data_IF_530340135327
#
_entry.id   IF_530340135327
#
_cell.length_a   1.000
_cell.length_b   1.000
_cell.length_c   1.000
_cell.angle_alpha   90.00
_cell.angle_beta   90.00
_cell.angle_gamma   90.00
#
_symmetry.space_group_name_H-M   'P 1'
#
loop_
_entity.id
_entity.type
_entity.pdbx_description
1 polymer ?
#
# COMPACT_ATOMS: atom_id res chain seq x y z
N UNK A 1 -5.96 -8.47 -23.97
CA UNK A 1 -7.07 -8.19 -23.00
C UNK A 1 -6.49 -9.46 -21.70
N UNK A 2 -5.58 -8.69 -20.38
CA UNK A 2 -5.43 -9.27 -19.07
C UNK A 2 -6.78 -9.45 -18.42
N UNK A 3 -6.85 -10.50 -17.93
CA UNK A 3 -8.10 -10.48 -16.99
C UNK A 3 -7.58 -10.43 -15.83
N UNK A 4 -8.12 -9.45 -15.34
CA UNK A 4 -7.51 -9.06 -13.44
C UNK A 4 -8.17 -10.51 -12.81
N UNK A 5 -7.46 -11.09 -12.26
CA UNK A 5 -8.33 -12.44 -11.49
C UNK A 5 -8.27 -11.74 -10.02
N UNK A 6 -9.04 -10.97 -10.20
CA UNK A 6 -9.34 -10.30 -8.34
C UNK A 6 -9.17 -11.25 -7.37
N UNK A 7 -8.24 -11.79 -7.33
CA UNK A 7 -8.17 -12.93 -5.97
C UNK A 7 -8.49 -12.06 -4.92
N UNK A 8 -9.65 -12.83 -4.53
CA UNK A 8 -10.13 -12.12 -2.94
C UNK A 8 -8.90 -12.65 -2.06
N UNK A 9 -7.79 -11.93 -1.82
CA UNK A 9 -6.72 -11.79 -0.65
C UNK A 9 -7.95 -12.04 0.45
N UNK A 10 -7.64 -12.67 1.75
CA UNK A 10 -8.19 -13.21 2.83
C UNK A 10 -7.25 -12.20 3.31
N UNK A 11 -7.73 -10.81 3.53
CA UNK A 11 -7.76 -9.68 4.03
C UNK A 11 -8.49 -9.55 5.47
N UNK A 12 -8.06 -10.43 6.52
CA UNK A 12 -8.70 -10.29 7.84
C UNK A 12 -8.23 -11.83 8.97
N UNK A 13 -7.69 -12.44 8.13
CA UNK A 13 -7.28 -13.69 9.56
C UNK A 13 -5.87 -13.24 9.73
N UNK A 14 -5.68 -12.37 10.77
CA UNK A 14 -4.29 -12.32 11.61
C UNK A 14 -3.44 -10.95 10.88
N UNK A 15 -4.40 -9.85 10.05
CA UNK A 15 -3.68 -8.75 10.01
C UNK A 15 -3.64 -8.32 11.19
N UNK A 16 -2.28 -7.38 12.19
CA UNK A 16 -2.61 -6.09 12.68
C UNK A 16 -3.95 -5.11 12.67
N UNK A 17 -4.88 -4.64 12.87
CA UNK A 17 -5.50 -3.62 13.25
C UNK A 17 -4.94 -2.82 12.45
N UNK A 18 -4.00 -2.01 12.56
CA UNK A 18 -3.11 -1.03 12.29
C UNK A 18 -3.10 -1.26 11.02
N UNK A 19 -1.93 -1.94 10.51
CA UNK A 19 -2.00 -2.29 9.47
C UNK A 19 -3.09 -2.45 7.91
N UNK A 20 -3.61 -3.10 8.66
CA UNK A 20 -5.46 -3.21 7.80
C UNK A 20 -6.26 -1.70 7.81
N UNK A 21 -5.60 -0.75 8.88
CA UNK A 21 -6.34 0.59 8.60
C UNK A 21 -5.51 1.39 7.52
N UNK A 22 -4.41 1.58 7.70
CA UNK A 22 -3.57 1.79 6.57
C UNK A 22 -3.70 1.26 5.11
N UNK A 23 -3.68 0.42 4.96
CA UNK A 23 -3.90 -0.47 3.78
C UNK A 23 -6.05 0.12 3.38
N UNK A 24 -6.51 -0.02 4.09
CA UNK A 24 -7.87 0.36 3.69
C UNK A 24 -7.99 2.30 3.44
N UNK A 25 -7.40 2.88 4.30
CA UNK A 25 -7.04 4.50 3.93
C UNK A 25 -6.41 4.77 2.91
N UNK A 26 -5.53 4.25 2.52
CA UNK A 26 -4.60 4.30 1.38
C UNK A 26 -5.42 3.62 0.25
N UNK A 27 -6.12 2.52 0.16
CA UNK A 27 -6.95 1.93 -0.97
C UNK A 27 -8.56 2.98 -1.36
N UNK A 28 -9.07 3.59 0.00
CA UNK A 28 -9.93 4.47 -0.56
C UNK A 28 -10.07 5.54 -1.12
N UNK A 29 -8.23 6.04 -0.95
CA UNK A 29 -8.12 7.76 -1.13
C UNK A 29 -7.23 7.58 -2.80
N UNK A 30 -6.75 6.32 -2.70
CA UNK A 30 -6.17 6.15 -4.44
C UNK A 30 -7.13 5.47 -5.17
N UNK A 31 -8.49 5.36 -4.72
CA UNK A 31 -9.76 5.32 -5.85
C UNK A 31 -10.53 6.73 -5.87
N UNK A 32 -10.44 7.45 -4.85
CA UNK A 32 -10.77 8.59 -4.52
C UNK A 32 -10.49 9.70 -5.89
N UNK A 33 -8.22 9.49 -6.10
CA UNK A 33 -7.91 9.86 -6.84
C UNK A 33 -8.52 9.57 -8.14
N UNK A 34 -8.65 8.39 -8.30
CA UNK A 34 -8.94 7.77 -9.93
C UNK A 34 -9.92 8.53 -10.30
N UNK A 35 -11.01 8.93 -9.77
CA UNK A 35 -12.55 9.34 -10.08
C UNK A 35 -12.34 10.52 -10.16
N UNK A 36 -11.51 11.28 -10.11
CA UNK A 36 -11.48 12.83 -10.21
C UNK A 36 -10.58 12.62 -11.78
N UNK A 37 -12.00 13.66 -12.49
CA UNK A 37 -11.19 14.09 -14.15
C UNK A 37 -9.76 15.41 -14.11
N UNK A 38 -8.83 15.22 -13.53
CA UNK A 38 -7.58 16.39 -13.55
C UNK A 38 -8.27 17.41 -14.94
N UNK A 39 -8.71 16.87 -15.85
CA UNK A 39 -8.73 18.12 -16.99
C UNK A 39 -9.95 18.59 -16.48
N UNK A 40 -11.41 18.45 -15.54
CA UNK A 40 -12.27 19.07 -15.37
C UNK A 40 -12.29 19.65 -13.98
N UNK A 41 -11.46 19.15 -13.29
CA UNK A 41 -11.30 20.04 -11.66
C UNK A 41 -9.60 19.53 -11.24
N UNK A 42 -8.94 20.36 -11.50
CA UNK A 42 -7.65 20.17 -11.24
C UNK A 42 -7.13 20.47 -9.36
N UNK A 43 -7.58 21.35 -9.53
CA UNK A 43 -7.71 21.97 -7.45
C UNK A 43 -8.12 20.32 -6.97
N UNK A 44 -9.44 19.78 -7.50
CA UNK A 44 -9.59 18.66 -6.31
C UNK A 44 -8.66 17.24 -6.75
N UNK A 45 -7.89 17.31 -8.07
CA UNK A 45 -6.85 16.49 -8.16
C UNK A 45 -5.68 16.69 -7.66
N UNK A 46 -5.25 17.58 -7.78
CA UNK A 46 -4.22 18.39 -6.49
C UNK A 46 -4.05 17.87 -4.87
N UNK A 47 -5.26 18.13 -4.56
CA UNK A 47 -5.83 17.68 -3.38
C UNK A 47 -5.84 16.18 -3.01
N UNK A 48 -6.54 15.42 -3.42
CA UNK A 48 -6.56 14.15 -3.70
C UNK A 48 -5.01 13.74 -4.21
N UNK A 49 -4.60 13.98 -5.12
CA UNK A 49 -2.86 13.85 -5.03
C UNK A 49 -1.94 13.26 -4.15
N UNK A 50 -2.28 14.90 -3.06
CA UNK A 50 -1.67 15.09 -1.97
C UNK A 50 -2.02 13.84 -0.47
N UNK A 51 -3.30 14.15 -0.31
CA UNK A 51 -3.66 13.37 0.63
C UNK A 51 -3.48 11.85 0.09
N UNK A 52 -3.38 11.03 -1.10
CA UNK A 52 -3.18 9.82 -1.21
C UNK A 52 -1.90 9.98 -0.80
N UNK A 53 -1.08 11.10 -1.55
CA UNK A 53 0.54 10.44 -1.43
C UNK A 53 0.93 10.57 0.19
N UNK A 54 0.29 11.36 0.97
CA UNK A 54 0.70 11.29 2.69
C UNK A 54 0.10 9.80 3.04
N UNK A 55 -0.93 9.33 2.95
CA UNK A 55 -1.75 7.90 3.43
C UNK A 55 -0.50 6.51 2.29
N UNK A 56 0.24 6.89 1.23
CA UNK A 56 0.78 5.71 0.92
C UNK A 56 2.30 6.43 1.58
N UNK A 57 2.91 7.37 2.03
CA UNK A 57 4.14 7.41 3.26
C UNK A 57 3.77 6.83 4.30
N UNK A 58 2.32 6.83 4.72
CA UNK A 58 2.16 6.48 6.30
C UNK A 58 2.23 4.36 6.05
N UNK A 59 2.01 3.94 5.20
CA UNK A 59 1.74 2.58 4.99
C UNK A 59 3.13 2.32 4.25
N UNK A 60 4.26 3.41 3.83
CA UNK A 60 5.40 2.53 3.26
C UNK A 60 6.32 2.53 4.45
N UNK A 61 6.37 3.67 5.46
CA UNK A 61 6.71 3.79 6.32
C UNK A 61 6.66 2.83 7.59
N UNK A 62 5.34 2.61 7.97
CA UNK A 62 4.34 1.97 8.62
C UNK A 62 5.73 0.17 8.70
N UNK A 63 6.13 0.09 10.58
CA UNK A 63 6.59 -1.70 10.49
C UNK A 63 5.77 -2.62 10.31
N UNK A 64 5.69 -3.60 9.45
CA UNK A 64 5.18 -4.77 9.74
C UNK A 64 5.43 -5.21 11.27
N UNK A 65 4.25 -6.20 12.29
CA UNK A 65 4.28 -6.50 13.19
C UNK A 65 4.42 -8.08 13.04
N UNK A 66 3.93 -8.85 12.08
CA UNK A 66 4.14 -9.97 11.63
C UNK A 66 4.14 -10.51 10.04
N UNK A 67 4.67 -11.80 9.80
CA UNK A 67 4.42 -12.00 8.67
C UNK A 67 3.19 -11.87 7.25
N UNK A 68 2.23 -12.17 8.59
CA UNK A 68 0.79 -11.72 7.93
C UNK A 68 0.76 -10.03 7.61
N UNK A 69 1.47 -9.26 7.94
CA UNK A 69 1.26 -8.08 8.00
C UNK A 69 2.18 -7.25 7.17
N UNK A 70 3.18 -8.33 6.74
CA UNK A 70 4.58 -8.08 5.64
C UNK A 70 3.78 -7.99 4.13
N UNK A 71 3.44 -9.64 4.23
CA UNK A 71 2.73 -10.13 2.66
C UNK A 71 1.57 -8.91 3.08
N UNK A 72 0.64 -8.82 2.73
CA UNK A 72 -0.36 -7.45 3.02
C UNK A 72 0.18 -6.63 2.60
N UNK A 73 1.29 -5.61 3.36
CA UNK A 73 1.84 -4.54 2.78
C UNK A 73 2.51 -4.82 1.47
N UNK A 74 3.41 -6.08 1.41
CA UNK A 74 3.67 -5.88 -0.20
C UNK A 74 2.57 -6.30 -0.76
N UNK A 75 1.76 -6.99 -1.06
CA UNK A 75 0.37 -7.22 -2.20
C UNK A 75 -0.29 -6.18 -2.31
N UNK A 76 -0.24 -4.40 -1.60
CA UNK A 76 -0.80 -3.63 -1.76
C UNK A 76 -0.35 -3.04 -2.40
N UNK A 77 1.20 -2.61 -2.15
CA UNK A 77 2.40 -2.08 -2.70
C UNK A 77 2.56 -2.07 -3.83
N UNK A 78 2.64 -3.30 -4.44
CA UNK A 78 2.72 -4.21 -5.96
C UNK A 78 1.39 -3.91 -6.49
N UNK A 79 0.22 -3.93 -6.21
CA UNK A 79 -1.06 -3.37 -7.42
C UNK A 79 -0.92 -2.21 -7.37
N UNK A 80 0.06 -1.49 -7.06
CA UNK A 80 0.01 0.20 -6.89
C UNK A 80 1.33 0.48 -7.86
N UNK A 81 2.23 -0.09 -7.76
CA UNK A 81 4.12 -0.20 -8.01
C UNK A 81 3.19 -0.69 -9.90
N UNK A 82 2.39 -1.33 -10.41
CA UNK A 82 1.96 -1.89 -11.96
C UNK A 82 1.81 -0.89 -12.53
N UNK A 83 1.46 0.38 -11.53
CA UNK A 83 0.99 1.92 -12.20
C UNK A 83 1.95 3.08 -11.99
N UNK A 84 3.50 2.94 -11.63
CA UNK A 84 3.92 4.02 -11.35
C UNK A 84 4.99 3.85 -11.40
N UNK A 85 6.20 4.68 -11.66
CA UNK A 85 7.93 4.33 -11.84
C UNK A 85 9.03 4.22 -10.44
N UNK A 86 8.00 4.14 -9.24
CA UNK A 86 8.29 4.45 -7.78
C UNK A 86 9.13 2.86 -7.53
N UNK A 87 9.55 1.99 -7.95
CA UNK A 87 9.68 0.38 -8.09
C UNK A 87 10.65 0.55 -6.77
N UNK A 88 11.80 0.88 -6.96
CA UNK A 88 13.18 0.51 -6.60
C UNK A 88 12.91 1.17 -4.66
N UNK A 89 12.35 2.21 -4.80
CA UNK A 89 11.99 2.76 -3.38
C UNK A 89 11.57 1.75 -2.68
N UNK A 90 10.29 1.65 -3.01
CA UNK A 90 9.35 0.55 -2.56
C UNK A 90 10.23 -0.79 -2.19
N UNK A 91 11.12 -1.39 -3.00
CA UNK A 91 11.40 -2.97 -3.02
C UNK A 91 12.75 -2.66 -1.78
N UNK A 92 13.38 -1.34 -1.29
CA UNK A 92 14.28 -1.55 -0.38
C UNK A 92 13.40 -1.09 0.90
N UNK A 93 12.55 -0.63 1.01
CA UNK A 93 12.35 -0.53 2.27
C UNK A 93 11.11 -2.07 2.72
N UNK A 94 11.03 -2.98 1.55
CA UNK A 94 10.32 -4.35 1.81
C UNK A 94 11.43 -4.85 2.45
N UNK A 95 12.37 -4.84 1.71
CA UNK A 95 13.68 -5.73 2.31
C UNK A 95 14.32 -5.16 3.62
N UNK A 96 14.22 -4.20 4.00
CA UNK A 96 14.17 -3.14 5.32
C UNK A 96 13.14 -3.98 6.40
N UNK A 97 12.05 -3.93 5.70
CA UNK A 97 10.95 -4.41 6.71
C UNK A 97 11.44 -6.32 7.32
N UNK A 98 11.37 -6.76 6.01
CA UNK A 98 11.76 -8.18 6.20
C UNK A 98 12.95 -8.85 7.04
N UNK A 99 13.73 -7.85 7.23
CA UNK A 99 15.53 -7.74 7.85
C UNK A 99 14.64 -7.55 9.44
N UNK A 100 14.02 -7.00 9.50
CA UNK A 100 13.95 -6.57 10.91
C UNK A 100 13.17 -7.95 11.26
N UNK A 101 11.74 -8.23 11.12
CA UNK A 101 10.84 -9.16 11.58
C UNK A 101 12.12 -10.39 11.51
N UNK A 102 13.00 -10.98 10.53
CA UNK A 102 13.90 -12.04 10.85
C UNK A 102 14.39 -11.73 11.63
N UNK A 103 14.67 -11.00 12.19
CA UNK A 103 15.42 -10.68 13.64
C UNK A 103 14.48 -10.18 14.93
N UNK A 104 13.19 -10.72 14.81
CA UNK A 104 12.47 -10.90 15.78
C UNK A 104 12.22 -12.42 15.97
N UNK A 105 11.91 -12.78 14.75
CA UNK A 105 11.90 -14.74 14.88
C UNK A 105 12.75 -15.40 15.59
N UNK A 106 13.83 -14.82 15.78
CA UNK A 106 15.42 -15.32 16.47
C UNK A 106 15.45 -15.20 17.54
N UNK A 107 14.31 -15.23 18.29
CA UNK A 107 14.31 -15.28 20.01
C UNK A 107 13.75 -16.34 20.43
#
# INVERSE_FOLDING_TARGET
MYRSHHVPGSAGAGLSPRMAGLIADFQHLNTALEEIDHSVDADAWDRAAVARGLALDDLVFEQPTTLTDFAAKMTALVEIMAEQDSELFIFHRLAEDAIKLAGEVAK
#
